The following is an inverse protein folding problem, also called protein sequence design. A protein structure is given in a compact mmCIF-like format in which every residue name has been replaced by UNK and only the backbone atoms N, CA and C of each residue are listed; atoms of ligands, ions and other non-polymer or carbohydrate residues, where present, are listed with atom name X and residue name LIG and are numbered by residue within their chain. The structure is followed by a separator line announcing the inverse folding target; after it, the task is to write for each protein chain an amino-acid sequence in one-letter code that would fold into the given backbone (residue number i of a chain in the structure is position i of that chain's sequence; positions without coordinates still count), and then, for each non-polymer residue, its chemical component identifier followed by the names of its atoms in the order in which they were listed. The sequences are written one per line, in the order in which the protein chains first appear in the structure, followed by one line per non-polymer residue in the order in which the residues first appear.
data_IF_161641622549
#
_entry.id   IF_161641622549
#
_cell.length_a   1.000
_cell.length_b   1.000
_cell.length_c   1.000
_cell.angle_alpha   90.00
_cell.angle_beta   90.00
_cell.angle_gamma   90.00
#
_symmetry.space_group_name_H-M   'P 1'
#
loop_
_entity.id
_entity.type
_entity.pdbx_description
1 polymer ?
#
# COMPACT_ATOMS: atom_id res chain seq x y z
N UNK A 1 -9.96 19.45 7.65
CA UNK A 1 -9.53 17.84 8.06
C UNK A 1 -8.53 17.17 7.13
N UNK A 2 -7.30 17.00 7.67
CA UNK A 2 -6.37 16.17 7.52
C UNK A 2 -5.69 15.07 7.99
N UNK A 3 -6.06 13.89 7.17
CA UNK A 3 -5.60 12.91 7.51
C UNK A 3 -4.10 12.46 7.44
N UNK A 4 -3.30 12.18 8.18
CA UNK A 4 -2.32 11.01 7.94
C UNK A 4 -2.13 10.09 8.72
N UNK A 5 -1.57 8.98 7.97
CA UNK A 5 -1.10 8.28 8.30
C UNK A 5 0.51 7.30 8.84
N UNK A 6 0.24 7.06 10.49
CA UNK A 6 1.10 6.39 11.40
C UNK A 6 1.31 5.33 11.07
N UNK A 7 2.40 4.77 11.24
CA UNK A 7 2.95 3.21 11.47
C UNK A 7 3.71 3.07 12.83
N UNK A 8 3.09 2.18 13.47
CA UNK A 8 4.37 1.44 14.84
C UNK A 8 4.90 -0.02 13.55
N UNK A 9 6.06 0.17 14.38
CA UNK A 9 7.68 -0.75 14.18
C UNK A 9 7.77 -1.24 15.46
N UNK A 10 8.31 -2.74 15.29
CA UNK A 10 9.42 -3.15 16.29
C UNK A 10 10.19 -3.30 16.52
N UNK A 11 11.21 -1.95 16.10
CA UNK A 11 12.60 -2.01 16.50
C UNK A 11 13.19 -1.79 15.02
N UNK A 12 12.34 -1.73 13.81
CA UNK A 12 12.55 -1.47 12.20
C UNK A 12 12.06 -0.47 11.81
N UNK A 13 11.60 0.61 12.28
CA UNK A 13 11.25 1.98 11.57
C UNK A 13 11.77 2.57 10.72
N UNK A 14 13.28 2.51 11.46
CA UNK A 14 14.71 3.17 10.31
C UNK A 14 14.66 2.22 9.21
N UNK A 15 15.04 1.24 8.93
CA UNK A 15 14.86 0.33 8.39
C UNK A 15 13.90 0.37 7.03
N UNK A 16 12.58 -0.12 7.63
CA UNK A 16 11.32 0.74 6.32
C UNK A 16 11.25 1.86 6.07
N UNK A 17 11.97 3.01 6.72
CA UNK A 17 11.84 4.37 5.95
C UNK A 17 12.59 4.87 4.72
N UNK A 18 14.22 4.15 5.07
CA UNK A 18 15.01 4.34 4.39
C UNK A 18 14.69 3.43 3.21
N UNK A 19 14.11 2.04 2.98
CA UNK A 19 13.78 1.69 1.94
C UNK A 19 12.97 1.79 1.24
N UNK A 20 11.67 2.49 1.77
CA UNK A 20 10.58 3.08 1.17
C UNK A 20 11.22 4.81 0.50
N UNK A 21 11.87 5.51 1.56
CA UNK A 21 13.09 6.47 0.63
C UNK A 21 13.67 5.88 -0.46
N UNK A 22 14.47 5.35 -0.72
CA UNK A 22 14.86 4.47 -1.57
C UNK A 22 14.55 3.87 -3.15
N UNK A 23 13.33 3.30 -2.57
CA UNK A 23 12.63 2.02 -3.71
C UNK A 23 11.33 3.20 -4.31
N UNK A 24 10.57 3.86 -3.54
CA UNK A 24 9.03 4.44 -3.68
C UNK A 24 9.04 5.83 -4.01
N UNK A 25 10.61 6.62 -4.00
CA UNK A 25 10.86 7.40 -4.66
C UNK A 25 10.30 8.87 -3.36
N UNK A 26 10.07 8.28 -2.04
CA UNK A 26 10.35 8.96 -0.78
C UNK A 26 11.00 10.05 -0.27
N UNK A 27 11.28 11.19 0.47
CA UNK A 27 11.96 11.66 1.37
C UNK A 27 11.89 11.90 2.61
N UNK A 28 12.92 11.18 3.82
CA UNK A 28 12.68 11.28 4.93
C UNK A 28 13.16 13.32 5.33
N UNK A 29 12.04 13.45 5.92
CA UNK A 29 11.42 15.12 6.46
C UNK A 29 12.47 15.13 8.23
N UNK A 30 12.13 13.72 8.63
CA UNK A 30 12.29 13.95 10.03
C UNK A 30 12.67 12.29 10.69
N UNK A 31 13.44 12.16 11.02
CA UNK A 31 14.01 11.04 12.16
C UNK A 31 14.49 11.29 13.26
N UNK A 32 14.02 10.82 14.38
CA UNK A 32 14.39 11.32 16.01
C UNK A 32 14.32 9.77 16.51
N UNK A 33 15.24 9.46 17.23
CA UNK A 33 15.36 8.33 18.13
C UNK A 33 14.80 8.45 19.63
N UNK A 34 14.27 7.38 20.45
CA UNK A 34 14.47 7.27 21.74
C UNK A 34 15.37 7.93 22.75
N UNK A 35 16.93 7.63 22.20
CA UNK A 35 18.20 8.39 22.59
C UNK A 35 18.11 9.59 22.81
N UNK A 36 17.61 10.47 21.77
CA UNK A 36 17.76 11.84 21.37
C UNK A 36 16.52 12.78 22.03
N UNK A 37 16.14 11.89 22.86
CA UNK A 37 14.71 12.67 23.94
C UNK A 37 15.47 13.82 25.26
N UNK A 38 15.04 14.71 25.58
CA UNK A 38 15.15 15.52 26.70
C UNK A 38 15.64 14.98 28.14
N UNK A 39 14.75 14.07 28.35
CA UNK A 39 14.50 12.99 29.21
C UNK A 39 14.39 11.42 29.19
N UNK A 40 16.11 10.70 29.11
CA UNK A 40 16.33 9.83 28.70
C UNK A 40 15.83 9.02 29.99
N UNK A 41 15.22 8.83 31.00
CA UNK A 41 15.47 8.04 32.17
C UNK A 41 14.90 6.92 32.17
N UNK A 42 13.47 6.57 31.42
CA UNK A 42 13.00 5.61 30.94
C UNK A 42 13.29 4.76 30.05
N UNK A 43 14.09 4.98 28.66
CA UNK A 43 14.42 4.35 27.63
C UNK A 43 15.67 3.14 28.18
N UNK A 44 14.80 1.69 28.20
CA UNK A 44 15.72 0.93 27.78
C UNK A 44 17.18 1.21 26.85
N UNK A 45 18.46 0.95 27.29
CA UNK A 45 19.82 0.77 26.64
C UNK A 45 19.55 0.53 24.91
N UNK A 46 18.97 -0.90 25.06
CA UNK A 46 18.82 -1.46 23.58
C UNK A 46 17.04 -0.82 23.00
N UNK A 47 16.94 0.52 23.50
CA UNK A 47 15.75 1.10 22.63
C UNK A 47 16.18 2.61 22.33
N UNK A 48 17.32 2.73 23.08
CA UNK A 48 18.24 4.46 22.59
C UNK A 48 18.25 4.58 21.05
N UNK A 49 18.55 3.24 19.97
CA UNK A 49 18.42 3.67 18.46
C UNK A 49 17.44 3.55 17.78
N UNK A 50 16.05 3.03 18.61
CA UNK A 50 14.75 2.80 17.46
C UNK A 50 14.29 4.43 17.50
N UNK A 51 13.19 4.01 16.91
CA UNK A 51 12.60 5.79 16.08
C UNK A 51 11.81 6.10 17.37
N UNK A 52 11.88 7.27 18.01
CA UNK A 52 10.94 7.57 18.80
C UNK A 52 9.54 8.37 17.62
N UNK A 53 10.20 9.08 16.64
CA UNK A 53 9.25 9.80 15.52
C UNK A 53 10.42 9.63 14.56
N UNK A 54 9.59 9.62 12.97
CA UNK A 54 9.96 9.52 11.63
C UNK A 54 9.07 9.90 10.86
N UNK A 55 9.03 10.95 9.55
CA UNK A 55 8.27 11.52 8.67
C UNK A 55 9.22 11.04 7.37
N UNK A 56 8.52 10.45 6.35
CA UNK A 56 8.87 10.70 5.19
C UNK A 56 7.38 11.08 4.10
N UNK A 57 7.75 11.41 3.07
CA UNK A 57 7.09 12.09 1.97
C UNK A 57 7.34 11.41 1.05
N UNK A 58 6.05 10.66 0.19
CA UNK A 58 5.97 9.90 -0.61
C UNK A 58 5.10 10.45 -2.00
N UNK A 59 5.37 11.22 -2.72
CA UNK A 59 4.70 12.17 -3.71
C UNK A 59 3.47 13.17 -2.77
N UNK A 60 2.15 13.14 -2.86
CA UNK A 60 1.93 13.67 -1.98
C UNK A 60 1.09 13.23 -0.33
N UNK A 61 1.74 12.34 0.02
CA UNK A 61 1.22 11.23 0.66
C UNK A 61 2.46 11.30 1.92
N UNK A 62 1.89 11.65 3.07
CA UNK A 62 2.64 11.73 4.56
C UNK A 62 2.63 10.60 5.28
N UNK A 63 3.73 9.48 5.66
CA UNK A 63 3.79 8.92 5.97
C UNK A 63 4.76 8.79 7.30
N UNK A 64 3.86 8.60 8.80
CA UNK A 64 4.62 9.19 10.31
C UNK A 64 4.59 7.75 10.38
N UNK A 65 5.79 7.45 11.76
CA UNK A 65 6.17 5.94 12.23
C UNK A 65 6.62 6.22 13.26
N UNK A 66 7.08 5.18 14.16
CA UNK A 66 7.41 5.21 15.27
C UNK A 66 7.94 3.28 15.35
N UNK A 67 8.88 2.86 16.49
CA UNK A 67 8.71 2.04 17.22
C UNK A 67 8.77 1.82 18.58
N UNK A 68 7.09 0.68 18.45
CA UNK A 68 7.06 0.64 19.61
C UNK A 68 7.00 -0.64 20.20
N UNK A 69 7.80 -0.93 21.52
CA UNK A 69 8.21 -2.63 21.99
C UNK A 69 6.82 -3.07 21.76
N UNK A 70 6.46 -4.51 20.82
CA UNK A 70 5.37 -5.54 20.91
C UNK A 70 4.38 -4.76 19.99
N UNK A 71 4.96 -4.09 18.83
CA UNK A 71 3.81 -3.72 17.91
C UNK A 71 4.15 -4.56 17.09
N UNK A 72 2.06 -4.82 16.59
CA UNK A 72 2.17 -5.90 16.00
C UNK A 72 2.69 -4.99 14.19
N UNK A 73 2.48 -6.40 13.38
CA UNK A 73 2.42 -6.25 11.74
C UNK A 73 1.18 -5.47 11.51
N UNK A 74 0.95 -4.74 10.68
CA UNK A 74 -0.15 -4.03 9.77
C UNK A 74 -1.28 -5.19 9.41
N UNK A 75 -2.35 -5.30 10.23
CA UNK A 75 -3.67 -6.50 9.89
C UNK A 75 -5.19 -5.99 9.27
N UNK A 76 -5.13 -6.05 8.02
CA UNK A 76 -6.61 -6.28 7.71
C UNK A 76 -6.69 -4.92 6.82
N UNK A 77 -5.90 -3.89 7.05
CA UNK A 77 -5.04 -2.71 5.89
C UNK A 77 -4.21 -2.57 5.50
N UNK A 78 -4.59 -2.02 4.08
CA UNK A 78 -3.14 -1.96 3.14
C UNK A 78 -3.02 -0.56 2.91
N UNK A 79 -1.65 -0.02 2.07
CA UNK A 79 -1.58 1.02 1.84
C UNK A 79 -1.56 1.05 0.65
N UNK A 80 -1.64 1.61 -0.52
CA UNK A 80 -2.43 1.05 -1.96
C UNK A 80 -1.41 2.02 -2.97
N UNK A 81 -0.62 1.48 -3.61
CA UNK A 81 0.29 2.03 -4.39
C UNK A 81 -0.15 2.23 -6.04
N UNK A 82 -0.27 3.58 -6.15
CA UNK A 82 -0.92 3.85 -7.21
C UNK A 82 -0.01 3.97 -8.49
N UNK A 83 0.33 3.28 -9.68
CA UNK A 83 1.22 3.44 -10.23
C UNK A 83 1.54 3.73 -11.60
N UNK A 84 2.19 4.22 -12.45
CA UNK A 84 1.69 4.95 -13.84
C UNK A 84 1.70 4.01 -15.02
N UNK A 85 2.82 2.60 -14.72
CA UNK A 85 3.34 1.92 -15.65
C UNK A 85 3.20 0.32 -14.80
N UNK A 86 3.19 -1.25 -15.89
CA UNK A 86 2.95 -1.92 -15.44
C UNK A 86 4.48 -2.98 -15.07
N UNK A 87 5.72 -2.12 -15.76
CA UNK A 87 6.68 -2.29 -15.39
C UNK A 87 7.45 -1.52 -13.70
N UNK A 88 7.10 -0.62 -13.59
CA UNK A 88 6.95 0.23 -11.95
C UNK A 88 6.18 -0.66 -11.34
N UNK A 89 5.26 -1.36 -11.65
CA UNK A 89 4.34 -2.23 -10.64
C UNK A 89 5.34 -3.81 -10.19
N UNK A 90 5.42 -4.21 -11.45
CA UNK A 90 6.70 -5.61 -11.33
C UNK A 90 7.97 -5.28 -10.76
N UNK A 91 8.24 -4.11 -10.70
CA UNK A 91 9.44 -3.89 -10.01
C UNK A 91 9.07 -3.36 -9.06
N UNK A 92 8.26 -3.06 -7.92
CA UNK A 92 8.07 -2.63 -6.56
C UNK A 92 7.64 -3.67 -6.22
N UNK A 93 6.63 -4.55 -6.64
CA UNK A 93 5.82 -5.51 -5.94
C UNK A 93 7.14 -6.80 -5.53
N UNK A 94 8.28 -7.05 -6.97
CA UNK A 94 9.57 -8.02 -6.39
C UNK A 94 9.99 -7.21 -5.30
N UNK A 95 10.40 -5.99 -5.15
CA UNK A 95 10.85 -5.63 -3.98
C UNK A 95 10.77 -5.52 -2.85
N UNK A 96 8.95 -5.22 -2.56
CA UNK A 96 8.15 -5.20 -1.46
C UNK A 96 7.71 -6.88 -1.08
N UNK A 97 8.00 -7.80 -2.00
CA UNK A 97 7.96 -9.31 -1.98
C UNK A 97 8.64 -10.14 -0.95
N UNK A 98 10.30 -9.12 -1.22
CA UNK A 98 11.41 -9.90 -0.84
C UNK A 98 11.23 -9.78 0.86
N UNK A 99 11.79 -11.05 0.73
CA UNK A 99 11.49 -11.57 2.83
C UNK A 99 10.38 -11.04 3.34
N UNK A 100 8.95 -10.86 2.63
CA UNK A 100 8.11 -10.00 2.67
C UNK A 100 6.81 -11.80 2.83
N UNK A 101 5.57 -11.46 2.86
CA UNK A 101 4.30 -11.90 2.49
C UNK A 101 3.58 -11.91 1.83
N UNK A 102 2.94 -12.69 0.82
CA UNK A 102 2.65 -12.74 -0.47
C UNK A 102 1.07 -13.17 -0.05
N UNK A 103 -0.08 -12.27 0.05
CA UNK A 103 -1.36 -12.59 0.38
C UNK A 103 -2.06 -12.96 -1.47
N UNK A 104 -1.87 -12.13 -2.25
CA UNK A 104 -2.03 -12.13 -3.33
C UNK A 104 -1.17 -11.83 -4.50
N UNK A 105 -0.57 -12.88 -5.09
CA UNK A 105 0.51 -12.96 -6.12
C UNK A 105 -0.16 -11.41 -7.47
N UNK A 106 0.83 -10.79 -8.07
CA UNK A 106 0.72 -9.96 -8.90
C UNK A 106 -0.04 -10.72 -10.07
N UNK A 107 -1.10 -10.71 -10.68
CA UNK A 107 -2.21 -11.43 -11.70
C UNK A 107 -2.59 -10.52 -12.14
N UNK A 108 -3.29 -10.54 -13.33
CA UNK A 108 -3.84 -9.65 -14.31
C UNK A 108 -5.93 -10.84 -13.45
N UNK A 109 -6.55 -9.55 -13.56
CA UNK A 109 -7.98 -9.74 -12.73
C UNK A 109 -8.82 -9.26 -14.01
N UNK A 110 -10.07 -10.10 -14.00
CA UNK A 110 -10.73 -9.14 -15.08
C UNK A 110 -11.34 -7.89 -15.03
N UNK A 111 -11.09 -7.27 -13.81
CA UNK A 111 -11.00 -5.94 -13.26
C UNK A 111 -9.24 -4.92 -13.39
N UNK A 112 -8.59 -5.80 -13.60
CA UNK A 112 -6.91 -5.02 -12.99
C UNK A 112 -5.91 -5.86 -13.70
N UNK A 113 -4.87 -5.17 -14.78
CA UNK A 113 -4.08 -5.46 -15.55
C UNK A 113 -3.27 -6.03 -14.92
N UNK A 114 -2.82 -5.65 -13.28
CA UNK A 114 -2.29 -5.83 -12.39
C UNK A 114 -2.49 -5.94 -11.00
N UNK A 115 -2.99 -6.72 -10.12
CA UNK A 115 -3.11 -7.04 -8.88
C UNK A 115 -2.20 -7.73 -7.54
N UNK A 116 -2.46 -6.75 -6.95
CA UNK A 116 -1.32 -7.60 -5.87
C UNK A 116 -1.47 -6.95 -4.42
N UNK A 117 -1.85 -8.19 -3.42
CA UNK A 117 -1.80 -7.71 -1.77
C UNK A 117 -0.58 -8.44 -1.27
N UNK A 118 0.25 -7.67 -0.65
CA UNK A 118 1.48 -8.66 0.40
C UNK A 118 1.86 -7.67 1.45
N UNK A 119 2.54 -8.30 2.57
CA UNK A 119 3.40 -7.58 3.86
C UNK A 119 4.63 -7.88 3.35
N UNK A 120 5.20 -6.20 3.13
CA UNK A 120 6.59 -6.41 3.14
C UNK A 120 7.06 -7.15 4.98
N UNK A 121 8.71 -7.04 4.56
CA UNK A 121 9.74 -8.02 5.89
C UNK A 121 9.28 -6.99 7.01
N UNK A 122 9.01 -5.43 7.25
CA UNK A 122 9.11 -4.53 8.22
C UNK A 122 7.98 -4.52 8.60
N UNK A 123 6.53 -5.57 8.07
CA UNK A 123 5.32 -5.73 8.93
C UNK A 123 4.43 -4.40 7.64
N UNK A 124 4.66 -3.99 7.22
CA UNK A 124 3.29 -2.68 6.26
C UNK A 124 2.96 -3.82 5.10
N UNK A 125 1.76 -3.78 5.61
CA UNK A 125 0.73 -4.34 4.22
C UNK A 125 0.41 -3.14 2.70
N UNK A 126 1.06 -3.53 2.13
CA UNK A 126 0.91 -2.84 0.53
C UNK A 126 -0.32 -4.03 -0.31
N UNK A 127 -1.02 -2.86 -1.15
CA UNK A 127 -1.81 -3.52 -1.95
C UNK A 127 -1.83 -2.51 -3.60
N UNK A 128 -1.30 -3.24 -4.33
CA UNK A 128 -1.52 -2.11 -5.65
C UNK A 128 -2.89 -2.48 -6.89
N UNK A 129 -3.62 -1.47 -6.16
CA UNK A 129 -5.17 -1.19 -6.96
C UNK A 129 -5.18 -1.77 -8.00
N UNK A 130 -6.06 -2.14 -8.48
CA UNK A 130 -6.64 -2.30 -10.26
C UNK A 130 -6.60 -0.56 -11.10
N UNK A 131 -5.56 -0.53 -11.93
CA UNK A 131 -5.60 -0.04 -12.57
C UNK A 131 -7.32 0.66 -13.43
N UNK A 132 -7.81 1.82 -13.81
CA UNK A 132 -9.49 1.63 -14.08
C UNK A 132 -8.81 1.29 -15.62
N UNK A 133 -9.85 0.64 -16.47
CA UNK A 133 -9.13 0.20 -17.65
C UNK A 133 -9.48 1.77 -18.14
N UNK A 134 -8.38 1.70 -18.91
CA UNK A 134 -8.19 3.00 -20.24
C UNK A 134 -9.50 3.54 -21.49
N UNK A 135 -10.22 3.78 -20.90
CA UNK A 135 -11.51 3.69 -21.88
C UNK A 135 -10.87 4.32 -23.01
N UNK A 136 -9.87 3.93 -23.72
CA UNK A 136 -9.44 3.54 -24.95
C UNK A 136 -10.53 2.63 -25.81
N UNK A 137 -11.10 3.24 -26.32
CA UNK A 137 -12.22 2.78 -27.59
C UNK A 137 -13.03 1.89 -26.80
N UNK A 138 -14.13 2.19 -25.95
CA UNK A 138 -15.49 1.44 -25.71
C UNK A 138 -15.75 0.88 -26.95
N UNK A 139 -15.88 -0.80 -27.43
CA UNK A 139 -16.28 -1.31 -28.48
C UNK A 139 -18.28 -1.07 -27.94
N UNK A 140 -18.77 -0.02 -28.75
CA UNK A 140 -19.88 0.03 -28.61
C UNK A 140 -20.64 -1.52 -28.15
N UNK A 141 -21.00 -2.10 -27.14
CA UNK A 141 -21.65 -3.08 -26.85
C UNK A 141 -23.18 -2.94 -27.62
N UNK A 142 -23.35 -3.52 -28.82
CA UNK A 142 -24.60 -3.46 -29.43
C UNK A 142 -25.36 -4.38 -28.40
N UNK A 143 -26.17 -3.79 -27.48
CA UNK A 143 -27.45 -4.69 -27.24
C UNK A 143 -28.02 -4.87 -28.30
N UNK A 144 -28.20 -6.05 -28.94
CA UNK A 144 -29.32 -6.40 -29.74
C UNK A 144 -30.47 -6.64 -28.95
N UNK A 145 -31.16 -5.48 -28.32
CA UNK A 145 -32.77 -6.10 -28.35
C UNK A 145 -33.32 -6.47 -29.28
N UNK A 146 -33.23 -8.28 -29.58
CA UNK A 146 -34.26 -8.22 -30.08
C UNK A 146 -35.90 -8.29 -29.59
N UNK A 147 -36.49 -7.38 -30.44
CA UNK A 147 -37.60 -7.28 -29.98
C UNK A 147 -38.64 -8.51 -29.47
N UNK A 148 -39.47 -8.03 -28.29
CA UNK A 148 -39.91 -9.08 -27.68
C UNK A 148 -41.07 -9.99 -28.74
N UNK A 149 -41.14 -10.66 -29.36
CA UNK A 149 -42.44 -11.22 -30.08
C UNK A 149 -43.51 -11.47 -29.09
N UNK A 150 -44.89 -10.70 -30.04
CA UNK A 150 -46.24 -10.33 -29.55
C UNK A 150 -46.82 -11.93 -29.14
N UNK A 151 -47.20 -11.45 -27.59
CA UNK A 151 -48.39 -13.06 -27.54
C UNK A 151 -49.53 -12.52 -27.58
N UNK A 152 -49.96 -13.26 -28.52
CA UNK A 152 -51.58 -12.95 -29.15
C UNK A 152 -52.11 -14.20 -27.78
N UNK A 153 -53.19 -13.34 -27.21
CA UNK A 153 -53.95 -14.06 -26.50
C UNK A 153 -55.27 -14.44 -27.81
N UNK A 154 -55.29 -15.63 -27.26
CA UNK A 154 -56.44 -16.07 -28.54
C UNK A 154 -57.49 -16.14 -27.26
N UNK A 155 -58.45 -15.52 -27.47
CA UNK A 155 -59.91 -15.97 -26.94
C UNK A 155 -60.72 -16.91 -27.25
N UNK A 156 -61.07 -18.14 -26.50
CA UNK A 156 -62.16 -19.07 -26.33
C UNK A 156 -62.71 -18.64 -24.84
#
# INVERSE_FOLDING_TARGET
MKLDIYLNYNGNCEQAFRFYEQHLGGKITMMMTHGEQPNQTNVPANWKQAILHARIEIGKTVLMGADVPGAEPMRSAYLTLRLDSDEEADRLYALLADGGQIFMKMEETFFASRFAMLRDKFGTSWMHPPRPPTFSAARPMLLSMEPASRFVFGTV
#
